data_IF_265871083715
#
_entry.id   IF_265871083715
#
_cell.length_a   1.000
_cell.length_b   1.000
_cell.length_c   1.000
_cell.angle_alpha   90.00
_cell.angle_beta   90.00
_cell.angle_gamma   90.00
#
_symmetry.space_group_name_H-M   'P 1'
#
loop_
_entity.id
_entity.type
_entity.pdbx_description
1 polymer ?
#
# COMPACT_ATOMS: atom_id res chain seq x y z
N UNK A 1 -1.81 2.49 -28.81
CA UNK A 1 -3.02 1.37 -27.87
C UNK A 1 -1.67 0.23 -27.69
N UNK A 2 -1.61 0.11 -26.70
CA UNK A 2 -0.58 -0.78 -26.02
C UNK A 2 -2.12 -2.39 -26.21
N UNK A 3 -1.23 -3.33 -26.36
CA UNK A 3 -2.42 -4.33 -26.27
C UNK A 3 -2.55 -4.54 -24.35
N UNK A 4 -3.94 -4.79 -24.15
CA UNK A 4 -4.47 -4.56 -23.02
C UNK A 4 -3.78 -5.85 -22.19
N UNK A 5 -3.19 -5.98 -20.99
CA UNK A 5 -3.04 -7.02 -20.24
C UNK A 5 -4.01 -8.34 -19.94
N UNK A 6 -4.12 -8.73 -21.40
CA UNK A 6 -5.10 -9.92 -21.28
C UNK A 6 -4.87 -11.04 -20.35
N UNK A 7 -5.28 -11.08 -18.94
CA UNK A 7 -5.28 -11.80 -18.05
C UNK A 7 -6.77 -12.39 -17.78
N UNK A 8 -6.80 -13.44 -17.84
CA UNK A 8 -8.17 -13.95 -17.28
C UNK A 8 -8.41 -14.00 -15.19
N UNK A 9 -9.36 -13.12 -14.81
CA UNK A 9 -9.35 -13.33 -13.69
C UNK A 9 -9.54 -14.82 -12.91
N UNK A 10 -8.71 -15.52 -12.44
CA UNK A 10 -8.88 -16.78 -12.00
C UNK A 10 -9.99 -16.63 -10.69
N UNK A 11 -10.69 -17.44 -10.12
CA UNK A 11 -11.65 -18.03 -9.34
C UNK A 11 -10.50 -18.50 -8.24
N UNK A 12 -10.11 -18.35 -7.38
CA UNK A 12 -9.75 -18.85 -6.23
C UNK A 12 -9.83 -19.29 -5.03
N UNK A 13 -11.28 -18.84 -4.57
CA UNK A 13 -11.88 -19.62 -3.71
C UNK A 13 -11.82 -18.79 -2.58
N UNK A 14 -11.98 -19.75 -1.40
CA UNK A 14 -12.15 -18.59 -0.29
C UNK A 14 -10.49 -19.02 0.52
N UNK A 15 -10.18 -17.71 0.55
CA UNK A 15 -9.12 -17.47 1.62
C UNK A 15 -8.91 -17.30 2.94
N UNK A 16 -7.91 -17.69 3.53
CA UNK A 16 -7.83 -17.82 4.79
C UNK A 16 -6.13 -16.75 5.67
N UNK A 17 -6.55 -15.87 6.10
CA UNK A 17 -5.05 -15.61 6.92
C UNK A 17 -5.20 -16.15 8.21
N UNK A 18 -3.87 -16.61 9.01
CA UNK A 18 -3.73 -16.92 10.02
C UNK A 18 -3.13 -16.09 10.62
N UNK A 19 -2.87 -16.21 11.99
CA UNK A 19 -1.57 -15.79 12.64
C UNK A 19 -1.42 -16.17 13.71
N UNK A 20 0.38 -16.67 13.99
CA UNK A 20 0.30 -17.50 14.54
C UNK A 20 -0.05 -19.30 14.57
N UNK A 21 -0.36 -19.93 13.43
CA UNK A 21 -1.15 -20.42 13.38
C UNK A 21 -2.75 -21.00 14.04
N UNK A 22 -3.20 -19.70 14.31
CA UNK A 22 -4.61 -19.65 14.41
C UNK A 22 -5.31 -18.89 13.09
N UNK A 23 -6.75 -19.24 13.01
CA UNK A 23 -7.21 -18.70 12.00
C UNK A 23 -7.11 -17.08 11.90
N UNK A 24 -6.89 -16.14 11.19
CA UNK A 24 -7.39 -14.90 11.84
C UNK A 24 -8.76 -14.02 11.33
N UNK A 25 -8.84 -14.61 9.97
CA UNK A 25 -9.79 -13.77 9.22
C UNK A 25 -10.04 -14.84 8.02
N UNK A 26 -11.18 -14.91 7.22
CA UNK A 26 -11.68 -15.90 6.65
C UNK A 26 -12.52 -14.54 5.01
N UNK A 27 -11.39 -14.63 4.37
CA UNK A 27 -12.29 -13.87 3.14
C UNK A 27 -12.58 -14.59 2.02
N UNK A 28 -13.95 -14.08 1.24
CA UNK A 28 -14.58 -14.51 0.27
C UNK A 28 -14.57 -13.42 -0.84
N UNK A 29 -14.31 -14.19 -2.19
CA UNK A 29 -14.29 -13.33 -3.08
C UNK A 29 -15.57 -11.83 -3.54
N UNK A 30 -15.18 -11.33 -3.67
CA UNK A 30 -16.21 -10.11 -3.81
C UNK A 30 -16.81 -10.08 -5.36
N UNK A 31 -17.58 -9.70 -5.85
CA UNK A 31 -18.20 -9.42 -7.21
C UNK A 31 -17.70 -9.35 -8.17
N UNK A 32 -16.89 -8.28 -7.96
CA UNK A 32 -15.22 -7.94 -8.76
C UNK A 32 -14.51 -8.60 -8.66
N UNK A 33 -14.25 -9.26 -8.31
CA UNK A 33 -13.48 -10.85 -7.61
C UNK A 33 -12.59 -10.21 -7.04
N UNK A 34 -12.20 -9.53 -6.38
CA UNK A 34 -10.84 -8.90 -5.22
C UNK A 34 -11.53 -9.74 -3.70
N UNK A 35 -10.61 -9.89 -2.68
CA UNK A 35 -10.36 -10.16 -1.34
C UNK A 35 -10.38 -8.81 -0.53
N UNK A 36 -10.93 -8.79 0.33
CA UNK A 36 -10.47 -7.68 1.25
C UNK A 36 -11.12 -7.74 2.79
N UNK A 37 -10.13 -7.92 3.38
CA UNK A 37 -9.86 -8.07 4.83
C UNK A 37 -10.85 -6.49 5.31
N UNK A 38 -12.36 -6.69 5.90
CA UNK A 38 -13.34 -5.46 6.44
C UNK A 38 -13.16 -5.59 7.63
N UNK A 39 -12.93 -4.57 8.60
CA UNK A 39 -12.92 -3.96 9.73
C UNK A 39 -11.94 -4.32 11.08
N UNK A 40 -10.83 -4.51 9.92
CA UNK A 40 -9.30 -4.72 11.06
C UNK A 40 -8.71 -3.03 11.14
N UNK A 41 -9.52 -2.48 12.35
CA UNK A 41 -9.23 -1.23 12.68
C UNK A 41 -7.52 -1.10 13.53
N UNK A 42 -7.44 -2.37 14.55
CA UNK A 42 -5.97 -2.57 14.93
C UNK A 42 -5.11 -2.64 13.77
N UNK A 43 -3.11 -2.97 14.34
CA UNK A 43 -2.29 -3.66 13.62
C UNK A 43 -2.51 -4.86 12.71
N UNK A 44 -1.84 -5.02 11.82
CA UNK A 44 -2.37 -6.15 11.52
C UNK A 44 -1.12 -7.19 12.43
N UNK A 45 -1.54 -8.09 12.25
CA UNK A 45 -0.65 -8.80 13.16
C UNK A 45 0.89 -9.47 11.97
N UNK A 46 2.40 -9.15 12.91
CA UNK A 46 3.74 -9.16 12.52
C UNK A 46 3.49 -10.30 11.74
N UNK A 47 3.32 -11.58 12.05
CA UNK A 47 3.04 -12.93 11.32
C UNK A 47 2.07 -13.45 11.31
N UNK A 48 1.66 -12.41 9.94
CA UNK A 48 0.78 -13.10 9.26
C UNK A 48 0.87 -14.25 8.16
N UNK A 49 0.52 -15.42 7.63
CA UNK A 49 -0.05 -16.33 6.61
C UNK A 49 -1.12 -16.59 5.72
N UNK A 50 -1.46 -16.87 4.69
CA UNK A 50 -2.23 -16.79 3.88
C UNK A 50 -2.37 -17.72 2.99
N UNK A 51 -3.38 -18.44 3.65
CA UNK A 51 -3.97 -19.91 2.53
C UNK A 51 -4.84 -19.59 1.75
N UNK A 52 -4.81 -20.12 0.49
CA UNK A 52 -5.32 -20.69 -0.56
C UNK A 52 -6.19 -21.94 -0.58
N UNK A 53 -7.21 -22.45 -0.62
CA UNK A 53 -7.63 -23.55 -0.65
C UNK A 53 -8.45 -24.34 -2.00
N UNK A 54 -7.73 -25.64 -2.11
CA UNK A 54 -8.21 -25.65 -3.36
C UNK A 54 -9.35 -25.37 -3.87
N UNK A 55 -10.14 -24.56 -4.75
CA UNK A 55 -11.05 -23.75 -5.26
C UNK A 55 -11.41 -23.45 -6.71
N UNK A 56 -11.03 -24.07 -7.79
CA UNK A 56 -11.00 -23.42 -8.99
C UNK A 56 -9.59 -23.79 -10.09
N UNK A 57 -9.81 -22.75 -10.56
CA UNK A 57 -8.20 -22.72 -11.85
C UNK A 57 -6.90 -22.05 -10.77
N UNK A 58 -7.10 -21.94 -10.06
CA UNK A 58 -5.95 -21.61 -9.70
C UNK A 58 -5.30 -22.18 -8.17
N UNK A 59 -4.04 -22.33 -8.76
CA UNK A 59 -3.51 -23.57 -7.44
C UNK A 59 -3.66 -23.11 -5.97
N UNK A 60 -3.57 -24.25 -5.12
CA UNK A 60 -3.37 -24.29 -4.06
C UNK A 60 -1.87 -23.19 -3.38
N UNK A 61 -2.47 -22.27 -2.24
CA UNK A 61 -1.16 -21.99 -1.94
C UNK A 61 -1.47 -21.91 -0.32
N UNK A 62 -0.21 -22.80 0.83
CA UNK A 62 -0.29 -22.80 1.83
C UNK A 62 0.68 -21.95 2.69
N UNK A 63 0.34 -21.12 3.67
CA UNK A 63 1.28 -20.93 4.81
C UNK A 63 2.22 -19.94 3.97
N UNK A 64 1.58 -18.94 3.32
CA UNK A 64 2.10 -17.78 2.17
C UNK A 64 2.30 -17.07 3.50
N UNK A 65 3.74 -16.23 3.64
CA UNK A 65 4.03 -14.88 4.70
C UNK A 65 3.57 -14.05 3.99
N UNK A 66 2.89 -13.20 4.57
CA UNK A 66 2.59 -11.99 4.11
C UNK A 66 3.20 -10.80 4.73
N UNK A 67 3.95 -9.84 3.86
CA UNK A 67 4.69 -8.95 5.04
C UNK A 67 3.43 -7.58 5.15
N UNK A 68 2.88 -7.65 6.49
CA UNK A 68 2.55 -6.90 6.72
C UNK A 68 2.48 -5.27 6.91
N UNK A 69 4.16 -5.36 7.05
CA UNK A 69 5.17 -3.98 7.07
C UNK A 69 5.08 -3.30 8.46
N UNK A 70 5.53 -2.10 8.99
CA UNK A 70 5.74 -1.32 9.97
C UNK A 70 4.89 -0.39 9.90
N UNK A 71 4.37 0.59 10.54
CA UNK A 71 4.01 1.94 10.45
C UNK A 71 5.05 2.60 9.94
N UNK A 72 4.40 3.74 8.49
CA UNK A 72 5.36 4.83 8.54
C UNK A 72 5.54 5.55 9.46
N UNK A 73 6.62 6.40 9.73
CA UNK A 73 7.10 7.28 10.44
C UNK A 73 7.67 8.24 10.17
N UNK A 74 7.12 9.72 9.64
CA UNK A 74 7.89 10.43 9.01
C UNK A 74 8.80 11.37 10.12
N UNK A 75 10.14 11.58 9.95
CA UNK A 75 11.36 12.34 10.09
C UNK A 75 10.80 13.73 11.11
N UNK A 76 11.15 14.31 12.12
CA UNK A 76 10.83 14.87 12.72
C UNK A 76 11.03 16.50 12.00
N UNK A 77 11.88 16.64 11.05
CA UNK A 77 12.36 17.76 10.42
C UNK A 77 10.78 18.15 8.96
N UNK A 78 9.83 17.01 9.41
CA UNK A 78 8.84 17.06 8.08
C UNK A 78 8.04 18.00 9.29
N UNK A 79 7.49 18.98 8.33
CA UNK A 79 5.83 19.41 9.17
C UNK A 79 4.76 18.94 8.54
N UNK A 80 4.03 18.24 8.58
CA UNK A 80 2.90 17.84 7.88
C UNK A 80 1.59 18.58 7.64
N UNK A 81 1.71 19.76 8.47
CA UNK A 81 0.73 20.88 8.17
C UNK A 81 1.23 22.06 7.49
N UNK A 82 2.99 22.22 7.13
CA UNK A 82 3.56 22.88 6.34
C UNK A 82 4.24 22.31 5.07
N UNK A 83 3.36 22.11 3.98
CA UNK A 83 3.44 21.36 2.82
C UNK A 83 3.98 22.15 2.02
N UNK A 84 4.85 22.33 1.24
CA UNK A 84 5.31 23.27 -0.21
C UNK A 84 5.68 22.77 -1.54
N UNK A 85 5.99 23.07 -2.60
CA UNK A 85 6.31 22.38 -3.71
C UNK A 85 8.05 21.77 -2.99
N UNK A 86 8.40 22.88 -2.38
CA UNK A 86 9.86 22.67 -2.10
C UNK A 86 10.34 21.56 -1.05
N UNK A 87 9.36 21.51 -0.51
CA UNK A 87 9.10 19.98 1.20
C UNK A 87 9.82 18.83 0.74
N UNK A 88 11.41 18.25 1.15
CA UNK A 88 11.62 17.03 1.01
C UNK A 88 11.07 16.22 2.66
N UNK A 89 10.50 15.62 2.26
CA UNK A 89 9.51 14.33 3.07
C UNK A 89 11.48 13.05 3.44
N UNK A 90 10.84 12.78 4.42
CA UNK A 90 12.01 11.86 4.90
C UNK A 90 10.84 10.98 6.09
N UNK A 91 11.62 9.99 5.70
CA UNK A 91 11.03 8.47 7.02
C UNK A 91 11.56 7.07 7.22
N UNK A 92 11.82 6.55 8.02
CA UNK A 92 12.41 5.58 8.38
C UNK A 92 12.12 4.44 7.61
N UNK A 93 12.94 3.76 6.61
CA UNK A 93 12.60 2.90 5.68
C UNK A 93 11.95 1.10 6.12
N UNK A 94 11.12 0.78 5.26
CA UNK A 94 10.64 -0.12 5.97
C UNK A 94 11.25 -1.24 5.15
N UNK A 95 10.70 -2.65 5.07
CA UNK A 95 11.00 -3.67 4.18
C UNK A 95 11.08 -3.48 2.76
N UNK A 96 12.41 -4.14 2.22
CA UNK A 96 12.11 -4.70 0.79
C UNK A 96 11.25 -5.04 0.36
N UNK A 97 10.59 -4.06 -1.39
CA UNK A 97 9.43 -4.49 -1.90
C UNK A 97 8.30 -3.68 -1.83
N UNK A 98 8.62 -2.63 -0.81
CA UNK A 98 7.40 -1.51 -0.29
C UNK A 98 7.28 -0.15 -1.36
N UNK A 99 6.65 -0.11 -0.67
CA UNK A 99 6.16 1.29 -1.68
C UNK A 99 5.71 2.59 -0.45
N UNK A 100 5.89 3.71 -0.54
CA UNK A 100 5.38 4.78 0.33
C UNK A 100 4.39 5.81 -0.42
N UNK A 101 3.26 5.76 0.33
CA UNK A 101 2.06 6.59 -0.70
C UNK A 101 2.43 8.30 0.28
N UNK A 102 1.99 9.30 -0.36
CA UNK A 102 1.80 10.51 0.41
C UNK A 102 1.04 11.32 -0.32
N UNK A 103 -0.43 11.63 0.49
CA UNK A 103 -1.34 12.56 -0.19
C UNK A 103 -1.53 13.54 0.59
N UNK A 104 -2.02 14.58 -0.15
CA UNK A 104 -1.83 16.00 0.45
C UNK A 104 -2.81 17.25 0.05
N UNK A 105 -3.25 17.88 0.37
CA UNK A 105 -3.82 18.97 0.08
C UNK A 105 -4.08 20.84 0.41
N UNK A 106 -4.13 21.55 0.00
CA UNK A 106 -3.84 22.88 0.25
C UNK A 106 -4.29 24.13 -0.97
N UNK A 107 -5.29 25.29 -0.89
CA UNK A 107 -5.21 25.75 -1.64
C UNK A 107 -6.30 25.42 -2.86
N UNK A 108 -7.15 24.43 -2.87
CA UNK A 108 -7.85 23.99 -3.64
C UNK A 108 -7.54 22.87 -4.43
N UNK A 109 -6.08 22.47 -4.25
CA UNK A 109 -5.27 21.60 -5.00
C UNK A 109 -4.88 20.82 -3.89
N UNK A 110 -4.77 19.62 -4.78
CA UNK A 110 -4.60 18.07 -4.35
C UNK A 110 -3.25 17.70 -5.23
N UNK A 111 -2.43 16.33 -4.11
CA UNK A 111 -1.65 15.87 -4.68
C UNK A 111 -1.33 14.20 -4.13
N UNK A 112 -0.82 13.53 -5.04
CA UNK A 112 -0.89 11.86 -4.64
C UNK A 112 0.48 11.38 -4.94
N UNK A 113 1.09 11.02 -3.94
CA UNK A 113 2.97 10.99 -4.34
C UNK A 113 3.13 8.97 -4.50
N UNK A 114 3.83 8.41 -5.06
CA UNK A 114 4.04 6.81 -4.79
C UNK A 114 5.78 7.16 -4.86
N UNK A 115 6.06 6.51 -3.81
CA UNK A 115 8.02 6.88 -3.40
C UNK A 115 8.14 5.36 -3.49
N UNK A 116 9.80 5.15 -3.50
CA UNK A 116 10.10 3.47 -3.21
C UNK A 116 10.53 4.07 -1.82
N UNK A 117 9.92 2.82 -0.97
CA UNK A 117 10.40 3.28 0.66
C UNK A 117 12.06 3.01 0.98
N UNK A 118 12.75 1.84 0.17
CA UNK A 118 14.13 1.93 0.87
C UNK A 118 14.96 2.77 0.68
N UNK A 119 14.20 4.06 0.00
CA UNK A 119 14.93 5.63 -0.69
C UNK A 119 14.84 6.42 0.67
N UNK A 120 13.66 6.00 1.67
CA UNK A 120 13.44 6.82 2.98
C UNK A 120 12.89 8.05 2.51
N UNK A 121 12.90 8.73 1.81
CA UNK A 121 12.89 10.01 0.88
C UNK A 121 12.40 10.41 -0.05
N UNK A 122 11.81 11.13 -0.25
CA UNK A 122 10.74 11.81 -1.60
C UNK A 122 10.93 13.23 -1.66
N UNK A 123 11.41 13.90 -2.98
CA UNK A 123 10.79 15.03 -2.99
C UNK A 123 9.89 15.37 -4.38
N UNK A 124 9.44 16.32 -4.34
CA UNK A 124 8.76 16.75 -6.17
C UNK A 124 9.66 16.67 -6.86
N UNK A 125 9.38 16.14 -8.05
CA UNK A 125 9.88 15.96 -9.36
C UNK A 125 10.03 17.56 -9.78
N UNK A 126 10.72 18.24 -10.01
CA UNK A 126 10.84 19.38 -10.85
C UNK A 126 9.21 19.79 -12.01
N UNK A 127 9.13 18.76 -12.67
CA UNK A 127 7.88 18.99 -13.71
C UNK A 127 6.82 19.15 -12.76
N UNK A 128 6.63 18.25 -11.44
CA UNK A 128 5.71 18.07 -10.86
C UNK A 128 5.27 20.06 -9.60
N UNK A 129 6.60 20.03 -9.48
CA UNK A 129 6.62 21.57 -8.49
C UNK A 129 5.65 22.28 -9.66
N UNK A 130 6.67 22.30 -10.85
CA UNK A 130 6.14 23.87 -11.86
C UNK A 130 4.51 23.22 -11.89
N UNK A 131 3.59 21.72 -12.29
CA UNK A 131 2.39 21.63 -12.62
C UNK A 131 1.48 21.96 -11.02
N UNK A 132 1.94 21.71 -10.08
CA UNK A 132 1.30 22.38 -8.44
C UNK A 132 1.60 23.97 -8.39
N UNK A 133 2.18 24.61 -8.87
CA UNK A 133 3.05 25.67 -8.49
C UNK A 133 1.82 26.48 -9.65
N UNK A 134 1.90 25.88 -10.79
CA UNK A 134 0.81 26.47 -11.91
C UNK A 134 -0.42 26.11 -11.50
N UNK A 135 -1.34 25.45 -10.91
CA UNK A 135 -2.42 24.76 -9.91
C UNK A 135 -2.48 25.66 -8.91
N UNK A 136 -1.84 26.48 -8.20
CA UNK A 136 -1.54 27.44 -7.21
C UNK A 136 -1.82 26.88 -5.96
N UNK A 137 -1.05 25.53 -6.05
CA UNK A 137 -0.19 25.20 -4.27
C UNK A 137 0.86 26.28 -4.24
N UNK A 138 0.53 26.77 -3.00
CA UNK A 138 1.84 27.28 -3.00
C UNK A 138 2.07 27.13 -1.38
N UNK A 139 1.03 26.69 -0.49
CA UNK A 139 1.52 25.64 0.67
C UNK A 139 0.04 24.61 1.17
N UNK A 140 -0.02 23.99 1.78
CA UNK A 140 -0.87 22.99 2.21
C UNK A 140 -0.50 22.48 3.75
N UNK A 141 -1.35 20.91 3.92
CA UNK A 141 -0.65 19.75 4.39
C UNK A 141 -0.59 18.47 3.87
N UNK A 142 -0.07 17.53 4.57
CA UNK A 142 -0.30 16.07 4.40
C UNK A 142 -1.54 15.71 5.20
N UNK A 143 -2.32 14.95 4.18
CA UNK A 143 -3.60 14.51 4.59
C UNK A 143 -3.00 13.10 5.25
N UNK A 144 -2.61 12.58 4.35
CA UNK A 144 -2.79 10.51 4.55
C UNK A 144 -1.00 10.37 4.35
N UNK A 145 -0.49 9.60 5.02
CA UNK A 145 0.61 8.64 4.35
C UNK A 145 0.25 7.74 4.66
N UNK A 146 0.87 6.62 3.54
CA UNK A 146 1.49 5.08 4.42
C UNK A 146 2.48 4.13 3.51
N UNK A 147 2.63 3.27 4.53
CA UNK A 147 3.15 2.00 3.95
C UNK A 147 2.27 1.24 3.04
N UNK A 148 2.76 0.80 1.71
CA UNK A 148 1.91 -0.45 0.91
C UNK A 148 2.99 -1.62 0.92
N UNK A 149 2.82 -2.88 1.64
CA UNK A 149 3.77 -3.56 1.32
C UNK A 149 3.25 -5.24 0.05
N UNK A 150 4.06 -5.52 -0.59
CA UNK A 150 2.93 -6.41 -1.68
C UNK A 150 4.14 -8.23 -1.57
N UNK A 151 3.43 -8.96 -1.03
CA UNK A 151 3.59 -10.17 -1.16
C UNK A 151 2.99 -10.75 -2.83
N UNK A 152 4.11 -11.58 -3.36
CA UNK A 152 3.87 -12.37 -4.30
C UNK A 152 4.28 -13.41 -4.96
N UNK A 153 3.09 -14.67 -5.40
CA UNK A 153 3.55 -16.00 -5.19
C UNK A 153 2.81 -16.18 -6.50
N UNK A 154 4.24 -17.40 -7.41
CA UNK A 154 3.88 -17.69 -8.50
C UNK A 154 3.45 -19.21 -8.69
N UNK A 155 2.34 -19.78 -9.17
CA UNK A 155 2.89 -21.11 -9.14
C UNK A 155 2.02 -21.30 -10.86
N UNK A 156 2.74 -21.94 -11.82
CA UNK A 156 2.58 -22.92 -12.93
C UNK A 156 2.80 -20.93 -14.30
N UNK A 157 1.74 -21.19 -14.63
CA UNK A 157 1.30 -19.63 -14.89
C UNK A 157 0.45 -18.88 -14.30
N UNK A 158 0.23 -19.01 -12.91
CA UNK A 158 -0.69 -17.77 -12.37
C UNK A 158 0.31 -17.17 -11.36
N UNK A 159 -0.27 -15.61 -10.83
CA UNK A 159 0.43 -15.24 -9.74
C UNK A 159 -0.70 -14.68 -9.05
N UNK A 160 -0.10 -14.39 -8.01
CA UNK A 160 -1.10 -14.19 -6.85
C UNK A 160 -0.38 -12.96 -6.10
N UNK A 161 -0.82 -11.52 -5.93
CA UNK A 161 -0.57 -10.00 -5.30
C UNK A 161 -1.22 -10.52 -4.18
N UNK A 162 -0.85 -10.34 -2.96
CA UNK A 162 -1.39 -9.78 -1.58
C UNK A 162 -0.72 -8.19 -1.37
N UNK A 163 -1.54 -7.58 -1.36
CA UNK A 163 -0.99 -6.51 -0.72
C UNK A 163 -1.50 -5.70 0.47
N UNK A 164 -0.71 -5.16 1.41
CA UNK A 164 -1.24 -4.59 2.41
C UNK A 164 -0.88 -2.94 2.83
N UNK A 165 -2.10 -2.45 2.98
CA UNK A 165 -1.68 -0.48 3.12
C UNK A 165 -1.92 -0.37 4.54
N UNK A 166 -0.49 0.04 5.13
CA UNK A 166 -1.05 0.55 6.31
C UNK A 166 -0.85 2.31 6.44
N UNK A 167 -1.85 2.71 6.70
CA UNK A 167 -2.40 4.28 6.80
C UNK A 167 -1.31 4.63 8.50
N UNK A 168 -0.51 6.28 8.26
CA UNK A 168 -0.23 6.81 9.44
C UNK A 168 -1.22 8.07 9.43
N UNK A 169 -1.79 8.45 10.21
CA UNK A 169 -1.86 10.02 10.55
C UNK A 169 -0.55 10.69 10.51
N UNK A 170 -0.46 11.42 9.61
CA UNK A 170 0.99 11.99 9.84
C UNK A 170 1.44 13.08 11.19
N UNK A 171 0.00 13.83 11.79
CA UNK A 171 -0.25 14.29 12.95
C UNK A 171 -0.29 13.70 14.50
N UNK A 172 -0.14 12.63 14.05
CA UNK A 172 -0.46 11.95 15.35
C UNK A 172 0.78 10.69 15.78
N UNK A 173 2.21 10.84 15.25
CA UNK A 173 3.53 10.13 15.45
C UNK A 173 3.90 10.59 16.49
#
# INVERSE_FOLDING_TARGET
>A
MAPGATGNRLNAGNATFRAGGTNYASLSRTDSGHYQLAGATEPLPAALSFDLAVSGAFPSLTDLSVATGTALRLADTVDPDAITTETAFAWDPGEAGSAVILIGSGGGTAFSCLANDATGTFAFPEATRQELAAAGFAGGKLDVVGRITSTQATSGSSLLMINALRLTDPRNE
#
